data_IF_816431209882
#
_entry.id   IF_816431209882
#
_cell.length_a   1.000
_cell.length_b   1.000
_cell.length_c   1.000
_cell.angle_alpha   90.00
_cell.angle_beta   90.00
_cell.angle_gamma   90.00
#
_symmetry.space_group_name_H-M   'P 1'
#
loop_
_entity.id
_entity.type
_entity.pdbx_description
1 polymer ?
#
# COMPACT_ATOMS: atom_id res chain seq x y z
N UNK A 1 -18.02 -11.09 27.53
CA UNK A 1 -17.92 -12.16 26.73
C UNK A 1 -17.65 -12.15 25.52
N UNK A 2 -16.65 -11.48 24.59
CA UNK A 2 -15.99 -11.28 23.69
C UNK A 2 -15.27 -11.81 23.09
N UNK A 3 -14.60 -12.78 23.58
CA UNK A 3 -13.74 -13.37 22.41
C UNK A 3 -14.38 -14.06 21.84
N UNK A 4 -15.60 -14.81 21.45
CA UNK A 4 -16.08 -15.31 20.61
C UNK A 4 -16.11 -14.25 19.00
N UNK A 5 -16.22 -13.50 18.61
CA UNK A 5 -16.51 -12.38 17.56
C UNK A 5 -14.97 -12.01 17.55
N UNK A 6 -13.50 -11.64 17.54
CA UNK A 6 -12.56 -11.83 17.44
C UNK A 6 -11.77 -12.58 16.54
N UNK A 7 -12.64 -14.22 16.30
CA UNK A 7 -11.97 -15.57 15.63
C UNK A 7 -13.07 -15.55 14.32
N UNK A 8 -13.25 -14.45 13.88
CA UNK A 8 -14.08 -13.97 12.51
C UNK A 8 -12.73 -13.50 11.90
N UNK A 9 -11.79 -13.94 11.85
CA UNK A 9 -10.05 -13.26 11.03
C UNK A 9 -10.17 -14.69 10.02
N UNK A 10 -11.03 -14.80 8.94
CA UNK A 10 -10.86 -16.14 7.60
C UNK A 10 -9.47 -16.07 7.49
N UNK A 11 -8.52 -15.63 7.95
CA UNK A 11 -6.78 -15.99 7.42
C UNK A 11 -6.44 -16.97 8.59
N UNK A 12 -7.02 -16.73 9.69
CA UNK A 12 -6.19 -17.77 10.98
C UNK A 12 -6.73 -18.81 10.88
N UNK A 13 -8.08 -18.98 10.50
CA UNK A 13 -8.42 -20.50 10.19
C UNK A 13 -7.26 -21.34 9.44
N UNK A 14 -6.92 -20.58 8.56
CA UNK A 14 -6.27 -20.97 7.20
C UNK A 14 -4.99 -22.00 7.06
N UNK A 15 -4.31 -21.17 8.82
CA UNK A 15 -3.22 -20.93 8.85
C UNK A 15 -2.99 -22.58 10.05
N UNK A 16 -3.82 -22.38 10.70
CA UNK A 16 -4.31 -23.48 12.24
C UNK A 16 -4.59 -24.72 11.10
N UNK A 17 -5.38 -24.63 10.20
CA UNK A 17 -5.77 -25.91 8.93
C UNK A 17 -4.64 -26.18 8.05
N UNK A 18 -3.51 -25.31 7.67
CA UNK A 18 -2.42 -25.98 7.34
C UNK A 18 -1.08 -26.58 8.01
N UNK A 19 -1.50 -26.19 9.60
CA UNK A 19 -0.55 -26.68 10.69
C UNK A 19 -1.42 -27.89 11.01
N UNK A 20 -2.36 -28.98 10.86
CA UNK A 20 -3.23 -29.81 11.23
C UNK A 20 -2.75 -30.72 10.42
N UNK A 21 -2.76 -30.78 8.73
CA UNK A 21 -2.35 -31.65 8.03
C UNK A 21 -0.75 -32.17 7.62
N UNK A 22 0.55 -31.29 8.24
CA UNK A 22 1.59 -31.99 8.29
C UNK A 22 1.48 -33.25 8.98
N UNK A 23 0.75 -33.08 10.26
CA UNK A 23 0.86 -34.36 11.58
C UNK A 23 0.40 -35.77 11.17
N UNK A 24 -0.38 -35.82 9.91
CA UNK A 24 -0.35 -37.22 9.65
C UNK A 24 0.21 -37.95 9.25
N UNK A 25 1.39 -37.49 8.64
CA UNK A 25 2.61 -38.23 7.57
C UNK A 25 3.88 -38.71 8.23
N UNK A 26 3.75 -38.92 9.55
CA UNK A 26 4.72 -38.79 10.74
C UNK A 26 4.59 -40.01 11.32
N UNK A 27 3.84 -40.38 12.13
CA UNK A 27 3.32 -41.21 13.19
C UNK A 27 4.11 -40.63 14.92
N UNK A 28 3.98 -39.53 14.86
CA UNK A 28 5.03 -39.22 16.01
C UNK A 28 3.94 -39.32 17.33
N UNK A 29 4.42 -39.47 18.50
CA UNK A 29 3.29 -39.60 19.75
C UNK A 29 2.68 -38.54 19.89
N UNK A 30 0.79 -38.50 19.89
CA UNK A 30 0.43 -37.25 20.16
C UNK A 30 0.70 -36.50 21.35
N UNK A 31 1.79 -36.35 22.16
CA UNK A 31 2.40 -35.57 22.98
C UNK A 31 3.28 -34.27 22.73
N UNK A 32 3.83 -34.84 21.16
CA UNK A 32 5.26 -34.24 20.94
C UNK A 32 4.12 -33.08 20.14
N UNK A 33 3.58 -33.28 19.77
CA UNK A 33 2.50 -32.35 18.76
C UNK A 33 1.93 -31.27 19.79
N UNK A 34 1.28 -32.20 20.85
CA UNK A 34 0.79 -30.60 21.79
C UNK A 34 2.03 -29.68 22.38
N UNK A 35 3.24 -30.15 22.76
CA UNK A 35 4.89 -29.84 23.48
C UNK A 35 4.91 -28.57 22.56
N UNK A 36 5.01 -29.01 20.88
CA UNK A 36 5.84 -27.66 20.29
C UNK A 36 4.41 -27.01 19.96
N UNK A 37 3.22 -27.15 19.66
CA UNK A 37 2.02 -26.18 19.87
C UNK A 37 1.88 -24.92 20.99
N UNK A 38 2.12 -25.51 22.01
CA UNK A 38 2.02 -24.72 23.45
C UNK A 38 3.45 -24.13 23.75
N UNK A 39 5.06 -24.83 23.09
CA UNK A 39 6.23 -24.23 23.29
C UNK A 39 6.28 -22.64 21.99
N UNK A 40 5.16 -22.60 21.26
CA UNK A 40 5.17 -21.88 19.78
C UNK A 40 4.55 -20.32 20.60
N UNK A 41 3.21 -21.04 20.96
CA UNK A 41 2.38 -19.75 21.67
C UNK A 41 2.95 -19.40 23.36
N UNK A 42 3.52 -20.24 23.94
CA UNK A 42 4.76 -19.56 25.34
C UNK A 42 6.15 -18.68 24.57
N UNK A 43 6.24 -19.23 23.86
CA UNK A 43 7.47 -18.58 23.58
C UNK A 43 6.76 -16.77 22.40
N UNK A 44 5.51 -17.09 22.46
CA UNK A 44 4.82 -16.02 22.11
C UNK A 44 4.01 -14.93 22.78
N UNK A 45 3.85 -15.79 24.09
CA UNK A 45 3.33 -15.35 25.33
C UNK A 45 4.26 -14.59 25.91
N UNK A 46 5.62 -15.27 26.01
CA UNK A 46 6.99 -13.96 27.01
C UNK A 46 7.43 -13.11 26.66
N UNK A 47 7.01 -12.79 24.83
CA UNK A 47 7.21 -11.29 24.40
C UNK A 47 6.53 -10.62 24.85
N UNK A 48 5.33 -10.50 24.99
CA UNK A 48 4.20 -10.03 25.27
C UNK A 48 3.35 -9.57 26.03
N UNK A 49 4.80 -9.98 27.71
CA UNK A 49 4.09 -9.49 29.18
C UNK A 49 4.48 -8.34 29.75
N UNK A 50 5.41 -7.59 29.17
CA UNK A 50 6.33 -6.77 29.67
C UNK A 50 6.21 -5.26 28.93
N UNK A 51 4.73 -4.69 29.61
CA UNK A 51 4.49 -3.34 29.03
C UNK A 51 3.29 -3.25 29.26
N UNK A 52 2.87 -3.11 30.48
CA UNK A 52 1.43 -2.86 31.15
C UNK A 52 0.94 -1.08 30.84
N UNK A 53 -0.04 -1.07 29.57
CA UNK A 53 -1.09 0.50 29.52
C UNK A 53 -0.08 1.51 29.85
N UNK A 54 -1.10 2.77 29.06
CA UNK A 54 -2.12 3.29 29.35
C UNK A 54 -3.22 3.71 27.69
N UNK A 55 -4.38 3.42 27.81
CA UNK A 55 -5.14 4.46 26.96
C UNK A 55 -5.34 4.33 25.05
N UNK A 56 -6.34 4.41 24.80
CA UNK A 56 -6.53 4.03 23.36
C UNK A 56 -6.28 5.81 22.77
N UNK A 57 -4.67 6.01 22.27
CA UNK A 57 -4.38 7.17 21.57
C UNK A 57 -4.61 6.23 20.04
N UNK A 58 -5.74 7.47 19.33
CA UNK A 58 -6.20 7.17 17.98
C UNK A 58 -4.82 6.59 17.23
N UNK A 59 -4.99 5.70 16.61
CA UNK A 59 -3.85 4.86 16.32
C UNK A 59 -3.29 5.92 15.16
N UNK A 60 -2.12 6.81 15.20
CA UNK A 60 -1.14 6.96 14.56
C UNK A 60 -0.91 6.18 13.18
N UNK A 61 -1.58 6.02 12.18
CA UNK A 61 -1.40 5.44 10.77
C UNK A 61 0.24 5.05 10.64
N UNK A 62 0.55 3.96 11.36
CA UNK A 62 2.37 3.34 11.49
C UNK A 62 3.05 3.81 9.99
N UNK A 63 3.73 5.36 9.72
CA UNK A 63 3.99 5.30 8.63
C UNK A 63 5.01 4.32 8.33
N UNK A 64 4.45 3.51 6.79
CA UNK A 64 5.10 2.26 6.29
C UNK A 64 6.37 3.13 5.49
N UNK A 65 7.39 2.44 5.84
CA UNK A 65 9.13 3.16 5.89
C UNK A 65 8.46 3.01 3.79
N UNK A 66 9.13 3.73 3.40
CA UNK A 66 9.40 3.95 2.17
C UNK A 66 10.78 3.78 1.84
N UNK A 67 11.42 2.95 0.80
CA UNK A 67 12.46 1.96 0.14
C UNK A 67 13.63 3.35 -0.30
N UNK A 68 14.39 3.13 0.20
CA UNK A 68 15.28 4.20 -0.32
C UNK A 68 15.82 4.02 -1.62
N UNK A 69 16.16 4.71 -2.31
CA UNK A 69 16.61 5.07 -3.90
C UNK A 69 15.46 4.16 -5.15
N UNK A 70 14.20 4.07 -4.52
CA UNK A 70 12.68 3.82 -5.11
C UNK A 70 12.48 4.66 -5.61
N UNK A 71 11.57 4.31 -7.20
CA UNK A 71 10.87 5.30 -7.45
C UNK A 71 9.92 6.05 -6.70
N UNK A 72 9.02 5.43 -5.77
CA UNK A 72 8.18 6.09 -4.87
C UNK A 72 8.92 6.67 -4.00
N UNK A 73 10.13 7.04 -3.70
CA UNK A 73 10.81 7.82 -3.02
C UNK A 73 10.81 8.92 -3.48
N UNK A 74 11.31 8.95 -4.92
CA UNK A 74 11.60 10.37 -6.01
C UNK A 74 10.34 10.83 -6.16
N UNK A 75 9.28 10.14 -6.11
CA UNK A 75 8.10 11.08 -6.49
C UNK A 75 7.52 11.57 -5.64
N UNK A 76 7.81 10.59 -3.93
CA UNK A 76 7.39 11.59 -2.76
C UNK A 76 8.28 12.82 -2.63
N UNK A 77 9.88 12.38 -2.62
CA UNK A 77 10.22 14.06 -2.64
C UNK A 77 9.96 15.01 -3.45
N UNK A 78 9.65 14.44 -4.44
CA UNK A 78 8.68 15.94 -5.48
C UNK A 78 7.59 16.38 -5.04
N UNK A 79 7.10 15.89 -4.55
CA UNK A 79 5.75 16.24 -4.22
C UNK A 79 5.93 16.66 -2.46
N UNK A 80 7.17 16.65 -1.90
CA UNK A 80 7.59 17.01 -0.62
C UNK A 80 7.46 18.49 -0.93
N UNK A 81 8.73 18.79 -2.15
CA UNK A 81 9.00 19.83 -2.86
C UNK A 81 8.23 20.73 -3.30
N UNK A 82 7.38 20.17 -3.96
CA UNK A 82 6.44 21.15 -4.31
C UNK A 82 5.52 21.50 -3.00
N UNK A 83 5.03 20.91 -2.04
CA UNK A 83 4.28 21.62 -1.03
C UNK A 83 5.35 22.51 -0.23
N UNK A 84 6.59 22.08 0.08
CA UNK A 84 7.32 23.19 0.54
C UNK A 84 7.57 24.62 -0.32
N UNK A 85 7.46 24.40 -1.61
CA UNK A 85 7.34 25.62 -2.59
C UNK A 85 6.30 26.16 -2.29
N UNK A 86 5.09 25.44 -2.57
CA UNK A 86 3.98 26.08 -2.26
C UNK A 86 4.05 27.03 -0.94
N UNK A 87 3.58 26.76 0.10
CA UNK A 87 4.22 27.25 1.49
C UNK A 87 5.12 28.55 1.53
N UNK A 88 6.27 28.12 0.74
CA UNK A 88 7.06 29.50 0.31
C UNK A 88 6.54 30.74 -0.63
N UNK A 89 5.77 29.89 -1.15
CA UNK A 89 5.07 31.39 -2.55
C UNK A 89 3.72 31.85 -1.24
N UNK A 90 3.33 30.94 -0.84
CA UNK A 90 2.46 31.42 0.65
C UNK A 90 2.62 32.77 1.43
N UNK A 91 3.81 32.55 1.98
CA UNK A 91 4.44 32.98 2.73
C UNK A 91 5.12 34.55 2.28
N UNK A 92 5.34 34.37 1.05
CA UNK A 92 6.19 35.74 0.39
C UNK A 92 5.14 36.51 0.43
N UNK A 93 3.73 36.10 -0.20
CA UNK A 93 2.89 37.35 -0.44
C UNK A 93 2.44 38.48 0.38
N UNK A 94 2.35 39.82 -0.11
CA UNK A 94 2.01 40.39 0.42
C UNK A 94 0.53 40.46 0.83
N UNK A 95 -0.03 40.67 1.77
CA UNK A 95 -1.16 40.84 2.38
C UNK A 95 -2.54 41.28 1.22
N UNK A 96 -3.78 40.26 1.24
CA UNK A 96 -4.06 41.03 0.47
C UNK A 96 -5.22 39.27 0.39
N UNK A 97 -6.66 39.70 -0.58
CA UNK A 97 -7.28 39.05 -0.82
C UNK A 97 -7.01 37.40 -1.55
N UNK A 98 -5.64 37.31 -2.57
CA UNK A 98 -4.66 36.40 -3.05
C UNK A 98 -4.18 35.70 -1.97
N UNK A 99 -3.57 36.26 -1.08
CA UNK A 99 -2.57 36.03 0.14
C UNK A 99 -3.91 35.00 1.03
N UNK A 100 -4.96 35.42 1.06
CA UNK A 100 -5.97 34.85 2.00
C UNK A 100 -6.26 33.92 1.60
N UNK A 101 -6.72 33.08 0.26
CA UNK A 101 -6.69 32.63 -0.83
C UNK A 101 -6.36 31.13 -0.86
N UNK A 102 -4.68 31.77 -0.82
CA UNK A 102 -3.56 30.77 -1.24
C UNK A 102 -3.14 29.94 0.32
N UNK A 103 -4.03 30.97 1.33
CA UNK A 103 -3.38 30.50 3.09
C UNK A 103 -4.44 29.43 3.08
N UNK A 104 -5.65 29.65 2.91
CA UNK A 104 -6.98 28.67 2.68
C UNK A 104 -6.89 27.40 1.92
N UNK A 105 -5.87 27.31 1.02
CA UNK A 105 -5.36 25.39 -0.13
C UNK A 105 -4.83 25.08 0.79
N UNK A 106 -3.29 25.96 1.65
CA UNK A 106 -2.70 25.36 2.70
C UNK A 106 -2.60 23.80 2.78
N UNK A 107 -4.21 23.95 4.00
CA UNK A 107 -4.14 22.76 4.61
C UNK A 107 -4.81 21.86 3.83
N UNK A 108 -5.13 21.89 2.44
CA UNK A 108 -5.61 20.95 1.52
C UNK A 108 -4.35 20.28 0.54
N UNK A 109 -3.33 20.94 0.58
CA UNK A 109 -1.70 20.63 0.32
C UNK A 109 -1.44 19.65 0.91
N UNK A 110 -1.48 20.03 2.07
CA UNK A 110 -0.75 19.28 3.53
C UNK A 110 -1.48 17.60 3.42
N UNK A 111 -2.56 17.76 3.45
CA UNK A 111 -3.74 16.50 3.37
C UNK A 111 -3.43 15.73 2.08
N UNK A 112 -3.38 16.49 1.24
CA UNK A 112 -2.83 15.69 -0.55
C UNK A 112 -1.72 14.81 0.09
N UNK A 113 -0.29 15.72 0.53
CA UNK A 113 0.69 15.18 0.83
C UNK A 113 0.63 14.00 1.50
N UNK A 114 0.23 14.16 2.65
CA UNK A 114 -0.16 13.05 3.55
C UNK A 114 -0.81 12.03 3.07
N UNK A 115 -1.55 11.86 1.66
CA UNK A 115 -2.33 11.00 1.08
C UNK A 115 -0.92 10.58 0.25
N UNK A 116 -0.28 11.03 -0.38
CA UNK A 116 1.03 10.78 -1.10
C UNK A 116 1.71 10.05 -0.66
N UNK A 117 2.15 10.46 0.92
CA UNK A 117 2.98 9.64 2.20
C UNK A 117 2.72 8.40 2.20
N UNK A 118 0.64 8.34 2.18
CA UNK A 118 0.61 6.86 2.51
C UNK A 118 0.19 6.04 1.35
N UNK A 119 0.33 5.90 0.14
CA UNK A 119 0.59 5.57 -0.99
C UNK A 119 1.87 5.42 -1.18
N UNK A 120 2.88 6.08 -1.19
CA UNK A 120 4.70 6.05 -1.43
C UNK A 120 4.59 4.52 -0.26
N UNK A 121 4.29 4.45 1.13
CA UNK A 121 4.50 3.55 1.98
C UNK A 121 3.86 2.27 1.66
N UNK A 122 2.32 2.20 1.16
CA UNK A 122 1.86 1.30 0.85
C UNK A 122 2.43 0.35 -0.84
N UNK A 123 3.07 1.47 -1.71
CA UNK A 123 3.69 1.07 -2.95
C UNK A 123 5.19 0.59 -2.47
N UNK A 124 6.18 1.34 -1.53
CA UNK A 124 7.17 0.50 -0.89
C UNK A 124 6.67 -1.19 -0.08
N UNK A 125 5.44 -0.98 0.52
CA UNK A 125 5.44 -2.45 1.20
C UNK A 125 5.05 -3.89 0.15
N UNK A 126 3.99 -3.29 -0.86
CA UNK A 126 4.20 -3.77 -2.10
C UNK A 126 5.25 -4.68 -2.81
N UNK A 127 6.21 -3.67 -3.10
CA UNK A 127 7.88 -4.08 -3.85
C UNK A 127 8.41 -4.91 -2.39
N UNK A 128 8.39 -4.72 -1.20
CA UNK A 128 9.15 -5.49 -0.16
C UNK A 128 7.94 -7.23 -0.25
N UNK A 129 6.92 -7.39 -0.44
CA UNK A 129 6.44 -8.17 -0.52
C UNK A 129 7.11 -9.14 -1.83
N UNK A 130 6.33 -8.44 -2.87
CA UNK A 130 7.18 -8.63 -4.31
C UNK A 130 8.68 -9.44 -4.27
N UNK A 131 9.68 -8.80 -3.61
CA UNK A 131 11.52 -8.92 -3.97
C UNK A 131 11.15 -9.98 -2.72
N UNK A 132 10.52 -10.84 -2.30
CA UNK A 132 10.48 -11.97 -1.72
C UNK A 132 10.01 -13.08 -2.07
N UNK A 133 9.52 -13.30 -3.20
CA UNK A 133 9.46 -13.95 -4.12
C UNK A 133 9.64 -13.91 -5.93
N UNK A 134 10.63 -14.78 -5.84
CA UNK A 134 11.60 -15.13 -6.78
C UNK A 134 10.85 -15.79 -8.07
N UNK A 135 9.99 -14.74 -8.91
CA UNK A 135 9.75 -15.37 -9.67
C UNK A 135 10.11 -16.08 -10.86
N UNK A 136 11.62 -15.65 -11.29
CA UNK A 136 12.26 -17.10 -11.92
C UNK A 136 12.10 -18.48 -11.81
N UNK A 137 12.91 -18.24 -10.20
CA UNK A 137 12.70 -19.79 -9.74
C UNK A 137 10.95 -20.26 -9.66
N UNK A 138 9.93 -19.75 -9.25
CA UNK A 138 8.67 -19.88 -9.80
C UNK A 138 8.45 -20.55 -10.85
N UNK A 139 8.83 -19.83 -12.21
CA UNK A 139 8.80 -19.91 -13.42
C UNK A 139 9.24 -21.32 -13.90
N UNK A 140 10.39 -21.29 -13.38
CA UNK A 140 11.47 -22.91 -13.37
C UNK A 140 10.51 -23.87 -13.11
N UNK A 141 10.15 -23.58 -12.00
CA UNK A 141 9.42 -24.82 -11.44
C UNK A 141 7.94 -24.90 -11.78
N UNK A 142 7.58 -24.39 -12.53
CA UNK A 142 6.22 -24.36 -13.25
C UNK A 142 6.48 -24.93 -14.63
N UNK A 143 7.38 -25.22 -15.36
CA UNK A 143 7.81 -25.35 -16.85
C UNK A 143 8.68 -26.98 -16.22
N UNK A 144 9.51 -27.48 -15.24
CA UNK A 144 9.54 -28.72 -14.59
C UNK A 144 8.42 -29.37 -14.39
N UNK A 145 7.54 -28.52 -13.60
CA UNK A 145 6.28 -29.11 -13.16
C UNK A 145 5.03 -30.14 -14.31
N UNK A 146 5.24 -28.86 -15.54
CA UNK A 146 4.92 -28.98 -17.00
C UNK A 146 5.77 -30.08 -17.14
N UNK A 147 7.12 -30.25 -17.66
CA UNK A 147 7.37 -31.48 -18.73
C UNK A 147 7.10 -32.55 -17.70
N UNK A 148 7.66 -32.14 -16.40
CA UNK A 148 7.52 -34.05 -15.42
C UNK A 148 6.34 -34.50 -15.74
N UNK A 149 4.82 -34.01 -15.84
CA UNK A 149 3.22 -33.99 -15.82
C UNK A 149 3.19 -34.85 -17.20
N UNK A 150 3.71 -34.31 -18.55
CA UNK A 150 3.70 -34.32 -20.31
C UNK A 150 3.96 -36.39 -20.00
N UNK A 151 5.22 -37.25 -19.06
CA UNK A 151 5.84 -38.83 -18.70
C UNK A 151 5.37 -39.02 -17.80
N UNK A 152 4.64 -38.23 -17.17
CA UNK A 152 4.16 -39.24 -15.48
C UNK A 152 3.32 -40.20 -15.60
N UNK A 153 3.41 -41.24 -14.34
CA UNK A 153 2.31 -42.56 -14.74
C UNK A 153 0.86 -41.83 -13.39
N UNK A 154 0.18 -42.65 -14.11
CA UNK A 154 -1.32 -42.11 -13.38
C UNK A 154 -1.18 -42.32 -11.60
N UNK A 155 -0.07 -42.65 -10.90
CA UNK A 155 -0.32 -42.74 -9.68
C UNK A 155 0.32 -41.44 -8.96
N UNK A 156 1.39 -40.82 -9.85
CA UNK A 156 1.71 -39.58 -9.45
C UNK A 156 1.24 -38.34 -10.12
N UNK A 157 0.02 -38.62 -10.91
CA UNK A 157 -0.09 -37.66 -12.06
C UNK A 157 -1.02 -36.20 -11.25
N UNK A 158 -2.24 -36.57 -10.21
CA UNK A 158 -2.52 -35.98 -9.00
C UNK A 158 -1.95 -35.33 -8.24
N UNK A 159 -0.70 -35.81 -7.73
CA UNK A 159 0.15 -35.13 -6.94
C UNK A 159 0.72 -33.84 -7.81
N UNK A 160 1.53 -34.25 -9.11
CA UNK A 160 2.02 -33.09 -10.06
C UNK A 160 0.79 -32.23 -10.77
N UNK A 161 -0.22 -32.40 -11.09
CA UNK A 161 -1.10 -31.48 -11.04
C UNK A 161 -1.87 -30.80 -9.82
N UNK A 162 -1.61 -30.64 -8.74
CA UNK A 162 -1.72 -30.42 -7.98
C UNK A 162 -0.89 -29.21 -7.26
N UNK A 163 0.79 -30.03 -7.30
CA UNK A 163 2.08 -29.05 -7.59
C UNK A 163 1.98 -27.75 -8.47
N UNK A 164 1.34 -28.12 -9.67
CA UNK A 164 1.44 -27.13 -10.54
C UNK A 164 0.16 -26.23 -10.73
N UNK A 165 -0.66 -26.35 -9.75
CA UNK A 165 -1.78 -25.31 -9.67
C UNK A 165 -1.56 -24.46 -8.11
N UNK A 166 -1.29 -25.15 -7.70
CA UNK A 166 0.28 -24.45 -6.58
C UNK A 166 0.91 -23.17 -7.03
N UNK A 167 1.50 -23.65 -7.98
CA UNK A 167 2.78 -23.12 -8.49
C UNK A 167 1.98 -21.20 -9.42
N UNK A 168 1.21 -22.01 -9.87
CA UNK A 168 0.32 -21.13 -10.87
C UNK A 168 -0.50 -20.00 -9.78
N UNK A 169 -0.78 -20.18 -8.45
CA UNK A 169 -1.53 -19.83 -7.52
C UNK A 169 -0.32 -18.21 -7.60
N UNK A 170 0.40 -18.53 -7.04
CA UNK A 170 1.74 -18.40 -6.77
C UNK A 170 2.16 -17.03 -7.54
N UNK A 171 1.99 -17.58 -9.13
CA UNK A 171 2.55 -16.19 -9.81
C UNK A 171 1.22 -15.85 -9.99
N UNK A 172 -0.03 -16.02 -10.44
CA UNK A 172 -1.42 -15.06 -9.89
C UNK A 172 -1.22 -14.03 -9.22
N UNK A 173 -0.66 -14.48 -8.02
CA UNK A 173 -0.45 -13.36 -6.85
C UNK A 173 0.55 -12.31 -7.18
N UNK A 174 1.57 -12.61 -7.51
CA UNK A 174 2.79 -12.10 -7.82
C UNK A 174 2.30 -11.01 -9.38
N UNK A 175 1.46 -11.49 -10.26
CA UNK A 175 0.58 -11.09 -11.03
C UNK A 175 -0.06 -9.74 -10.35
N UNK A 176 -0.65 -10.10 -9.66
CA UNK A 176 -1.83 -9.44 -8.66
C UNK A 176 -1.31 -8.16 -8.25
N UNK A 177 -0.33 -8.39 -7.51
CA UNK A 177 0.65 -7.44 -6.28
C UNK A 177 1.72 -6.53 -7.36
N UNK A 178 1.90 -7.08 -8.62
CA UNK A 178 2.73 -6.18 -9.24
C UNK A 178 1.90 -4.94 -9.86
N UNK A 179 0.89 -5.42 -10.77
CA UNK A 179 -0.23 -4.58 -11.21
C UNK A 179 -0.76 -3.55 -10.20
N UNK A 180 -0.83 -4.30 -9.06
CA UNK A 180 -1.07 -3.26 -8.03
C UNK A 180 -0.27 -2.25 -7.28
N UNK A 181 0.76 -2.60 -7.47
CA UNK A 181 2.00 -1.25 -7.39
C UNK A 181 2.56 -0.28 -8.46
N UNK A 182 2.38 -0.73 -9.67
CA UNK A 182 1.98 -0.05 -10.57
C UNK A 182 0.82 1.05 -10.70
N UNK A 183 -0.26 0.44 -10.42
CA UNK A 183 -1.02 1.03 -10.10
C UNK A 183 -0.67 2.37 -8.84
N UNK A 184 -0.20 2.24 -7.59
CA UNK A 184 -0.06 2.98 -6.90
C UNK A 184 0.92 3.93 -7.14
N UNK A 185 2.33 3.14 -8.03
CA UNK A 185 3.05 4.42 -8.36
C UNK A 185 2.34 5.46 -9.60
N UNK A 186 1.97 4.72 -10.41
CA UNK A 186 1.35 5.87 -11.31
C UNK A 186 0.03 7.12 -10.46
N UNK A 187 -0.26 6.57 -9.66
CA UNK A 187 -1.16 7.37 -8.96
C UNK A 187 -0.48 8.23 -7.85
N UNK A 188 0.64 8.31 -7.28
CA UNK A 188 1.50 8.96 -6.99
C UNK A 188 2.25 9.63 -7.57
N UNK A 189 2.80 9.03 -8.90
CA UNK A 189 3.22 10.19 -9.88
C UNK A 189 2.57 11.60 -10.44
N UNK A 190 1.08 11.09 -10.31
CA UNK A 190 -0.26 11.92 -11.13
C UNK A 190 -0.18 13.08 -9.51
N UNK A 191 -0.63 12.78 -8.80
CA UNK A 191 -1.00 13.52 -7.41
C UNK A 191 0.78 14.28 -7.08
N UNK A 192 1.70 14.01 -7.56
CA UNK A 192 3.13 14.75 -7.47
C UNK A 192 3.35 15.95 -8.43
N UNK A 193 2.81 15.35 -9.52
CA UNK A 193 2.86 16.34 -11.20
C UNK A 193 1.67 17.14 -10.45
N UNK A 194 0.73 16.82 -10.35
CA UNK A 194 -0.41 17.78 -9.61
C UNK A 194 -0.49 18.61 -8.60
N UNK A 195 0.41 18.49 -7.59
CA UNK A 195 1.04 19.33 -6.76
C UNK A 195 2.04 20.42 -7.45
N UNK A 196 2.88 19.63 -8.32
CA UNK A 196 3.69 20.78 -9.01
C UNK A 196 2.78 21.80 -10.03
N UNK A 197 2.03 21.19 -10.96
CA UNK A 197 1.40 21.91 -11.54
C UNK A 197 0.37 23.24 -10.82
N UNK A 198 0.25 22.92 -9.39
CA UNK A 198 -0.72 24.00 -8.34
C UNK A 198 0.39 25.00 -8.20
N UNK A 199 1.63 24.53 -7.58
CA UNK A 199 2.75 25.31 -7.52
C UNK A 199 3.17 26.43 -8.35
N UNK A 200 3.25 26.25 -9.77
CA UNK A 200 3.19 27.00 -10.93
C UNK A 200 2.41 27.72 -11.02
N UNK A 201 0.96 27.44 -11.22
CA UNK A 201 -0.17 28.43 -11.21
C UNK A 201 -0.07 29.10 -10.48
N UNK A 202 0.44 29.24 -8.68
CA UNK A 202 0.06 30.47 -7.73
C UNK A 202 1.10 30.95 -8.31
N UNK A 203 2.73 30.51 -9.07
CA UNK A 203 3.42 31.23 -9.23
C UNK A 203 3.20 32.08 -10.10
N UNK A 204 2.53 32.11 -11.05
CA UNK A 204 1.76 32.49 -12.28
C UNK A 204 0.95 33.80 -12.02
N UNK A 205 -0.04 33.02 -11.29
CA UNK A 205 -0.63 34.29 -10.25
C UNK A 205 -0.28 35.24 -9.62
N UNK A 206 0.81 34.96 -9.15
CA UNK A 206 1.95 35.42 -8.15
C UNK A 206 2.49 37.23 -9.11
N UNK A 207 2.64 36.49 -10.21
CA UNK A 207 3.50 37.17 -11.28
C UNK A 207 2.52 38.26 -11.97
N UNK A 208 1.01 38.10 -11.99
CA UNK A 208 0.42 38.90 -12.72
C UNK A 208 -0.53 39.79 -12.39
N UNK A 209 -0.37 39.31 -10.77
CA UNK A 209 -1.07 40.17 -9.85
C UNK A 209 -0.53 41.55 -9.45
N UNK A 210 0.74 42.07 -10.27
CA UNK A 210 1.40 43.34 -10.21
C UNK A 210 0.92 44.09 -11.32
N UNK A 211 0.02 43.84 -12.25
CA UNK A 211 -0.71 44.52 -13.25
C UNK A 211 -2.25 44.47 -13.17
N UNK A 212 -3.11 43.82 -12.87
CA UNK A 212 -4.33 43.73 -12.94
C UNK A 212 -5.25 42.72 -11.52
N UNK A 213 -6.52 43.57 -11.61
CA UNK A 213 -7.66 42.96 -10.33
C UNK A 213 -7.50 41.48 -10.89
N UNK A 214 -7.71 40.16 -9.70
CA UNK A 214 -7.76 39.20 -8.92
C UNK A 214 -8.94 38.69 -10.22
N UNK A 215 -8.71 38.26 -10.69
CA UNK A 215 -9.37 37.53 -11.32
C UNK A 215 -10.37 35.78 -10.52
N UNK A 216 -11.25 35.98 -9.98
CA UNK A 216 -11.68 35.47 -9.08
C UNK A 216 -12.57 33.64 -10.07
N UNK A 217 -12.10 33.86 -11.35
CA UNK A 217 -12.34 32.45 -12.01
C UNK A 217 -11.29 31.72 -12.03
N UNK A 218 -10.14 32.23 -12.20
CA UNK A 218 -9.03 31.02 -12.16
C UNK A 218 -9.03 30.34 -11.19
N UNK A 219 -8.97 31.06 -9.49
CA UNK A 219 -8.55 30.28 -8.40
C UNK A 219 -9.88 29.44 -8.73
N UNK A 220 -11.61 29.82 -8.88
CA UNK A 220 -12.49 28.52 -8.77
C UNK A 220 -11.87 27.74 -9.40
N UNK A 221 -11.49 27.38 -10.78
CA UNK A 221 -11.44 26.67 -11.95
C UNK A 221 -10.22 25.68 -11.31
N UNK A 222 -9.11 26.06 -10.18
CA UNK A 222 -7.98 25.55 -9.53
C UNK A 222 -8.71 24.93 -8.13
N UNK A 223 -9.53 25.19 -7.80
CA UNK A 223 -9.79 24.32 -6.82
C UNK A 223 -10.80 23.36 -7.14
N UNK A 224 -11.75 23.20 -8.67
CA UNK A 224 -12.54 22.13 -9.00
C UNK A 224 -11.46 21.23 -9.51
N UNK A 225 -10.15 21.81 -10.23
CA UNK A 225 -9.20 20.94 -10.91
C UNK A 225 -8.64 19.85 -9.63
N UNK A 226 -8.42 20.86 -8.49
CA UNK A 226 -8.04 19.92 -7.39
C UNK A 226 -8.98 18.69 -6.87
N UNK A 227 -10.20 19.69 -6.82
CA UNK A 227 -11.68 18.51 -6.44
C UNK A 227 -11.47 17.25 -6.76
N UNK A 228 -10.89 17.74 -8.54
CA UNK A 228 -11.46 16.53 -9.82
C UNK A 228 -9.89 15.59 -9.41
N UNK A 229 -8.88 15.88 -8.90
CA UNK A 229 -7.88 15.00 -8.64
C UNK A 229 -8.00 13.88 -7.43
N UNK A 230 -8.66 14.88 -6.51
CA UNK A 230 -8.92 14.26 -5.06
C UNK A 230 -9.90 13.04 -5.62
N UNK A 231 -10.79 13.61 -6.25
CA UNK A 231 -12.29 12.56 -6.49
C UNK A 231 -11.96 11.46 -7.88
N UNK A 232 -10.89 11.58 -8.23
CA UNK A 232 -10.12 10.83 -9.24
C UNK A 232 -9.47 9.29 -8.39
N UNK A 233 -8.74 10.11 -7.55
CA UNK A 233 -7.78 9.59 -6.61
C UNK A 233 -8.68 8.87 -5.29
N UNK A 234 -9.84 9.34 -5.31
CA UNK A 234 -10.67 8.13 -4.27
C UNK A 234 -11.49 7.27 -4.89
N UNK A 235 -11.95 7.65 -6.19
CA UNK A 235 -12.75 6.80 -7.32
C UNK A 235 -11.74 5.50 -7.81
N UNK A 236 -10.82 5.75 -7.93
CA UNK A 236 -9.52 4.74 -8.00
C UNK A 236 -9.53 3.61 -6.37
N UNK A 237 -8.96 4.70 -5.45
CA UNK A 237 -8.84 3.59 -4.74
C UNK A 237 -10.34 3.10 -4.04
N UNK A 238 -11.30 3.24 -4.03
CA UNK A 238 -12.95 2.56 -3.96
C UNK A 238 -13.20 1.69 -5.36
N UNK A 239 -12.52 1.98 -6.46
CA UNK A 239 -12.32 0.66 -7.34
C UNK A 239 -11.61 -0.25 -7.25
N UNK A 240 -9.73 -0.03 -6.48
CA UNK A 240 -8.96 -1.06 -6.01
C UNK A 240 -9.83 -1.83 -4.71
N UNK A 241 -10.39 -1.06 -3.98
CA UNK A 241 -11.05 -1.98 -3.16
C UNK A 241 -12.50 -2.68 -3.04
N UNK A 242 -13.03 -2.73 -4.64
CA UNK A 242 -13.82 -3.71 -5.30
C UNK A 242 -13.08 -4.19 -6.43
N UNK A 243 -12.37 -5.63 -5.97
CA UNK A 243 -12.50 -6.46 -6.92
C UNK A 243 -11.82 -7.61 -5.35
N UNK A 244 -12.73 -8.27 -4.45
CA UNK A 244 -12.56 -9.47 -3.87
C UNK A 244 -13.54 -10.12 -3.51
N UNK A 245 -14.49 -9.84 -4.06
CA UNK A 245 -15.75 -10.65 -4.02
C UNK A 245 -15.68 -11.45 -5.04
#
# INVERSE_FOLDING_TARGET
MKFARELAEPWGLLLAATSAGVAWAVQLPVLVAVLIGVAVLLARAGVASVGREPAPQRREARVLDVAPGSDEENWLRRAEGAADGFTSLSSSLDSGPLADRVADMEPVVQETLETLRRLAGRASATGKALSRVDLDAVTRERRRLEQSLSSAREEVRGDLEQALTAVQAQQDVHARLSGARDKLLAQLQSGALGLDSLVARVAELTAATTDVAVDTGAVRELSDQLEGIRQGVLETEQATRKPLG
#
